data_IF_038813590422
#
_entry.id   IF_038813590422
#
_cell.length_a   1.000
_cell.length_b   1.000
_cell.length_c   1.000
_cell.angle_alpha   90.00
_cell.angle_beta   90.00
_cell.angle_gamma   90.00
#
_symmetry.space_group_name_H-M   'P 1'
#
loop_
_entity.id
_entity.type
_entity.pdbx_description
1 polymer ?
#
# COMPACT_ATOMS: atom_id res chain seq x y z
N UNK A 1 -0.92 -11.27 5.25
CA UNK A 1 -1.29 -9.99 5.93
C UNK A 1 -1.65 -10.57 7.08
N UNK A 2 -1.26 -8.77 7.21
CA UNK A 2 -2.06 -8.73 8.97
C UNK A 2 -3.61 -8.55 8.76
N UNK A 3 -4.04 -9.23 9.57
CA UNK A 3 -5.66 -9.37 10.29
C UNK A 3 -6.25 -8.44 11.02
N UNK A 4 -6.53 -7.62 10.47
CA UNK A 4 -7.05 -6.21 12.08
C UNK A 4 -8.79 -5.83 11.99
N UNK A 5 -8.95 -5.79 13.51
CA UNK A 5 -10.46 -5.14 13.44
C UNK A 5 -10.64 -3.90 13.30
N UNK A 6 -11.37 -2.87 13.04
CA UNK A 6 -11.86 -1.80 13.19
C UNK A 6 -11.00 -0.68 13.59
N UNK A 7 -10.62 -0.77 14.89
CA UNK A 7 -9.93 0.04 15.86
C UNK A 7 -8.27 -0.73 15.65
N UNK A 8 -8.12 -1.00 14.27
CA UNK A 8 -6.63 -1.48 13.90
C UNK A 8 -5.84 -2.30 14.86
N UNK A 9 -6.63 -3.40 15.93
CA UNK A 9 -5.96 -3.80 16.71
C UNK A 9 -6.08 -5.87 15.69
N UNK A 10 -4.36 -5.99 16.00
CA UNK A 10 -4.14 -7.40 15.25
C UNK A 10 -4.77 -8.34 15.49
N UNK A 11 -5.83 -8.94 14.95
CA UNK A 11 -7.01 -10.84 14.94
C UNK A 11 -6.14 -11.26 14.46
N UNK A 12 -5.14 -11.47 13.71
CA UNK A 12 -4.16 -12.65 13.28
C UNK A 12 -3.60 -12.34 12.07
N UNK A 13 -2.98 -13.10 11.36
CA UNK A 13 -2.60 -13.23 9.90
C UNK A 13 -3.52 -14.48 8.78
N UNK A 14 -3.10 -14.38 7.48
CA UNK A 14 -3.32 -15.00 6.62
C UNK A 14 -2.41 -14.91 5.64
N UNK A 15 -2.46 -15.59 4.59
CA UNK A 15 -2.40 -15.76 3.10
C UNK A 15 -2.59 -14.59 2.22
N UNK A 16 -2.33 -13.84 1.86
CA UNK A 16 -2.50 -12.45 0.36
C UNK A 16 -3.56 -13.62 -0.52
N UNK A 17 -3.49 -14.37 -1.31
CA UNK A 17 -4.58 -14.49 -1.53
C UNK A 17 -5.89 -14.70 -0.95
N UNK A 18 -5.80 -15.59 0.04
CA UNK A 18 -6.85 -16.01 1.01
C UNK A 18 -7.42 -14.93 1.63
N UNK A 19 -7.09 -13.94 1.80
CA UNK A 19 -7.48 -12.39 2.52
C UNK A 19 -8.33 -12.11 1.74
N UNK A 20 -7.61 -11.89 0.42
CA UNK A 20 -8.45 -11.22 -0.83
C UNK A 20 -9.43 -11.94 -1.23
N UNK A 21 -9.23 -13.51 -0.75
CA UNK A 21 -10.91 -14.18 -1.24
C UNK A 21 -11.81 -14.08 -0.42
N UNK A 22 -11.15 -13.94 1.12
CA UNK A 22 -12.71 -14.11 1.76
C UNK A 22 -12.69 -12.96 2.43
N UNK A 23 -12.20 -11.49 1.60
CA UNK A 23 -12.47 -10.29 1.91
C UNK A 23 -12.36 -9.66 3.56
N UNK A 24 -11.29 -10.82 3.94
CA UNK A 24 -11.05 -10.00 5.37
C UNK A 24 -10.85 -8.54 5.62
N UNK A 25 -10.81 -8.28 6.41
CA UNK A 25 -10.45 -6.99 7.04
C UNK A 25 -8.61 -7.11 7.14
N UNK A 26 -7.56 -6.41 6.48
CA UNK A 26 -6.02 -6.34 6.77
C UNK A 26 -5.78 -4.87 6.43
N UNK A 27 -4.76 -4.91 7.60
CA UNK A 27 -3.83 -3.82 7.20
C UNK A 27 -3.47 -3.41 5.76
N UNK A 28 -3.37 -2.43 5.31
CA UNK A 28 -2.85 -1.55 4.50
C UNK A 28 -2.11 -0.10 4.50
N UNK A 29 -1.30 -0.08 3.76
CA UNK A 29 -0.53 1.63 3.38
C UNK A 29 -0.87 2.08 2.01
N UNK A 30 -0.57 3.14 1.82
CA UNK A 30 -0.43 3.86 0.60
C UNK A 30 -0.01 5.23 0.69
N UNK A 31 1.45 4.80 -0.01
CA UNK A 31 2.43 6.15 -0.30
C UNK A 31 1.70 7.15 -1.45
N UNK A 32 1.97 8.66 -0.71
CA UNK A 32 1.60 9.49 -2.01
C UNK A 32 3.01 10.68 -1.66
N UNK A 33 4.15 10.56 -2.68
CA UNK A 33 5.42 11.01 -2.81
C UNK A 33 5.22 12.18 -3.95
N UNK A 34 5.21 13.37 -3.29
CA UNK A 34 5.46 14.86 -3.51
C UNK A 34 7.36 15.40 -4.17
N UNK A 35 6.49 15.68 -5.07
CA UNK A 35 8.03 16.46 -5.43
C UNK A 35 7.84 18.33 -4.67
N UNK A 36 8.82 18.50 -4.39
CA UNK A 36 9.14 19.73 -3.56
C UNK A 36 8.61 21.09 -4.16
N UNK A 37 8.10 20.83 -5.63
CA UNK A 37 7.25 22.10 -6.20
C UNK A 37 5.97 21.77 -6.55
N UNK A 38 5.22 20.76 -5.64
CA UNK A 38 4.06 20.01 -5.65
C UNK A 38 2.99 18.73 -6.63
N UNK A 39 4.39 18.61 -7.21
CA UNK A 39 3.75 17.47 -8.55
C UNK A 39 3.42 16.34 -7.30
N UNK A 40 2.99 15.33 -7.95
CA UNK A 40 2.52 13.93 -7.18
C UNK A 40 2.91 12.99 -7.95
N UNK A 41 4.07 12.11 -7.77
CA UNK A 41 4.56 11.00 -8.50
C UNK A 41 3.61 9.64 -8.37
N UNK A 42 2.91 9.23 -9.69
CA UNK A 42 1.98 8.62 -9.92
C UNK A 42 2.83 7.31 -10.69
N UNK A 43 2.23 6.10 -10.13
CA UNK A 43 3.03 4.51 -10.75
C UNK A 43 2.01 4.17 -11.55
N UNK A 44 2.22 3.68 -12.61
CA UNK A 44 1.37 2.65 -13.80
C UNK A 44 1.78 1.09 -13.24
N UNK A 45 0.74 0.23 -12.53
CA UNK A 45 1.16 -0.78 -12.25
C UNK A 45 1.57 -1.85 -13.51
N UNK A 46 2.34 -2.79 -12.79
CA UNK A 46 3.09 -3.56 -14.26
C UNK A 46 1.60 -4.58 -14.35
N UNK A 47 1.93 -4.91 -15.83
CA UNK A 47 0.75 -5.72 -16.51
C UNK A 47 0.51 -7.32 -15.55
N UNK A 48 1.72 -7.75 -15.79
CA UNK A 48 1.36 -9.09 -14.86
C UNK A 48 1.23 -8.91 -13.21
N UNK A 49 0.36 -8.22 -12.77
CA UNK A 49 0.31 -7.85 -11.07
C UNK A 49 -1.11 -8.75 -11.44
N UNK A 50 -1.25 -9.62 -10.60
CA UNK A 50 -2.68 -10.36 -10.84
C UNK A 50 -3.50 -9.39 -10.01
N UNK A 51 -3.47 -8.20 -9.70
CA UNK A 51 -4.46 -7.36 -9.18
C UNK A 51 -3.89 -5.98 -9.72
N UNK A 52 -4.88 -5.06 -10.36
CA UNK A 52 -4.95 -4.52 -11.06
C UNK A 52 -3.54 -3.83 -11.48
N UNK A 53 -3.27 -4.95 -12.58
CA UNK A 53 -2.09 -4.68 -13.44
C UNK A 53 -2.58 -3.51 -14.32
N UNK A 54 -1.70 -2.72 -14.76
CA UNK A 54 -1.90 -1.79 -15.95
C UNK A 54 -3.02 -0.47 -15.35
N UNK A 55 -3.24 -0.25 -14.35
CA UNK A 55 -3.72 0.79 -13.71
C UNK A 55 -3.16 1.62 -13.00
N UNK A 56 -3.15 3.02 -13.43
CA UNK A 56 -2.50 4.28 -12.84
C UNK A 56 -3.21 3.98 -11.12
N UNK A 57 -2.23 4.43 -10.24
CA UNK A 57 -2.54 4.67 -8.78
C UNK A 57 -1.20 5.58 -8.29
N UNK A 58 -1.51 5.54 -7.00
CA UNK A 58 -0.87 6.79 -6.05
C UNK A 58 0.37 5.74 -6.06
N UNK A 59 1.86 6.65 -5.26
CA UNK A 59 3.14 6.12 -5.49
C UNK A 59 3.30 4.54 -5.39
N UNK A 60 2.88 4.04 -3.96
CA UNK A 60 3.26 2.84 -3.54
C UNK A 60 2.28 2.75 -2.89
N UNK A 61 1.50 1.64 -2.80
CA UNK A 61 0.71 0.52 -2.04
C UNK A 61 1.00 -0.85 -1.71
N UNK A 62 1.25 -1.11 -0.25
CA UNK A 62 1.34 -2.68 0.05
C UNK A 62 0.97 -2.97 1.03
N UNK A 63 1.06 -4.30 1.89
CA UNK A 63 0.87 -4.74 2.92
C UNK A 63 2.29 -4.44 4.05
N UNK A 64 1.97 -4.41 5.26
CA UNK A 64 3.23 -4.95 6.12
C UNK A 64 3.55 -5.95 6.44
N UNK A 65 4.53 -6.12 6.85
CA UNK A 65 4.79 -7.66 7.07
C UNK A 65 4.24 -8.07 8.53
N UNK A 66 3.81 -9.60 9.17
CA UNK A 66 3.53 -9.84 10.90
C UNK A 66 4.42 -9.24 11.32
N UNK A 67 4.27 -8.09 12.22
CA UNK A 67 5.53 -7.65 13.29
C UNK A 67 6.45 -6.97 12.57
N UNK A 68 5.81 -6.03 11.52
CA UNK A 68 6.24 -4.58 10.84
C UNK A 68 5.91 -3.93 10.98
N UNK A 69 6.23 -2.83 11.25
CA UNK A 69 5.86 -1.90 11.83
C UNK A 69 4.99 -0.72 10.39
N UNK A 70 3.89 -0.30 10.19
CA UNK A 70 3.45 0.10 8.62
C UNK A 70 4.33 1.40 8.28
N UNK A 71 5.31 2.03 8.88
CA UNK A 71 5.64 2.73 8.16
C UNK A 71 6.88 1.87 7.76
N UNK A 72 7.83 1.33 8.60
CA UNK A 72 8.75 0.92 8.36
C UNK A 72 8.48 0.17 6.54
N UNK A 73 7.21 -0.99 7.07
CA UNK A 73 6.94 -1.32 5.29
C UNK A 73 7.05 -0.46 4.21
N UNK A 74 6.16 0.78 4.55
CA UNK A 74 6.30 1.84 3.52
C UNK A 74 7.32 2.18 3.20
N UNK A 75 8.45 2.66 3.75
CA UNK A 75 9.80 2.80 3.44
C UNK A 75 10.61 1.38 2.64
N UNK A 76 10.36 0.87 3.06
CA UNK A 76 10.68 -0.53 2.23
C UNK A 76 10.20 -0.60 1.23
N UNK A 77 8.50 -0.60 0.92
CA UNK A 77 8.48 -0.54 -0.39
C UNK A 77 8.37 0.21 -1.08
N UNK A 78 8.58 1.34 -0.97
CA UNK A 78 8.92 2.48 -1.48
C UNK A 78 10.17 2.46 -1.99
N UNK A 79 11.32 2.28 -1.44
CA UNK A 79 12.27 1.77 -1.99
C UNK A 79 12.77 0.50 -2.99
N UNK A 80 12.09 -0.53 -2.59
CA UNK A 80 12.04 -1.65 -3.40
C UNK A 80 11.09 -1.46 -4.55
N UNK A 81 9.87 -0.68 -4.58
CA UNK A 81 8.92 -0.20 -5.77
C UNK A 81 9.88 0.54 -6.82
N UNK A 82 9.99 1.56 -6.22
CA UNK A 82 10.46 2.60 -7.12
C UNK A 82 12.44 3.25 -6.35
N UNK A 83 12.87 2.58 -6.08
CA UNK A 83 14.05 3.36 -5.55
C UNK A 83 14.48 4.12 -4.50
N UNK A 84 13.40 4.66 -4.14
CA UNK A 84 13.21 5.90 -2.85
C UNK A 84 13.86 5.72 -1.84
N UNK A 85 14.73 5.93 -1.41
CA UNK A 85 14.60 5.91 0.35
C UNK A 85 14.26 7.53 1.08
N UNK A 86 13.27 7.79 1.56
CA UNK A 86 12.71 9.14 2.14
C UNK A 86 12.14 8.47 3.38
N UNK A 87 11.85 9.70 4.44
CA UNK A 87 11.01 9.28 5.16
C UNK A 87 9.89 9.57 5.01
N UNK A 88 8.84 8.78 5.79
CA UNK A 88 7.31 8.34 5.31
C UNK A 88 6.64 9.47 6.66
N UNK A 89 5.60 10.16 6.32
CA UNK A 89 4.73 10.61 7.73
C UNK A 89 3.48 9.89 7.11
N UNK A 90 2.89 9.14 8.85
CA UNK A 90 1.56 9.08 8.49
C UNK A 90 0.52 10.72 8.35
N UNK A 91 -0.38 10.41 8.11
CA UNK A 91 -1.52 11.36 8.05
C UNK A 91 -3.17 10.85 8.11
N UNK A 92 -3.16 10.20 7.81
CA UNK A 92 -4.49 9.31 8.50
C UNK A 92 -4.58 7.81 7.83
N UNK A 93 -5.69 7.06 8.10
CA UNK A 93 -5.77 5.80 7.77
C UNK A 93 -7.82 5.94 7.74
N UNK A 94 -7.83 5.53 7.09
CA UNK A 94 -9.40 4.83 6.55
C UNK A 94 -9.65 3.44 6.22
N UNK A 95 -11.09 2.87 6.27
CA UNK A 95 -11.32 1.50 5.96
C UNK A 95 -12.45 1.70 4.52
N UNK A 96 -11.66 0.70 3.52
CA UNK A 96 -12.85 0.72 2.32
C UNK A 96 -12.83 -0.34 2.09
N UNK A 97 -13.51 -1.22 1.09
CA UNK A 97 -13.71 -2.01 0.44
C UNK A 97 -14.75 -2.46 -0.72
N UNK A 98 -13.89 -3.42 -1.86
CA UNK A 98 -13.93 -3.31 -2.87
C UNK A 98 -13.71 -4.67 -3.86
N UNK A 99 -14.96 -4.90 -4.24
CA UNK A 99 -15.28 -6.49 -5.04
C UNK A 99 -14.21 -5.70 -6.38
N UNK A 100 -13.83 -7.06 -6.91
CA UNK A 100 -13.15 -7.21 -8.28
C UNK A 100 -13.79 -7.88 -9.18
N UNK A 101 -13.66 -7.81 -10.74
CA UNK A 101 -14.65 -8.57 -11.64
C UNK A 101 -13.85 -10.44 -11.26
N UNK A 102 -12.46 -10.56 -11.11
CA UNK A 102 -12.09 -11.73 -10.47
C UNK A 102 -12.16 -12.35 -9.25
N UNK A 103 -13.62 -11.83 -8.80
CA UNK A 103 -14.12 -12.45 -7.07
C UNK A 103 -12.95 -12.27 -6.28
N UNK A 104 -11.80 -11.60 -6.01
CA UNK A 104 -11.00 -11.04 -5.44
C UNK A 104 -11.73 -9.55 -4.46
N UNK A 105 -11.87 -9.13 -3.37
CA UNK A 105 -12.13 -8.15 -2.68
C UNK A 105 -11.03 -7.53 -2.12
N UNK A 106 -10.77 -6.09 -1.96
CA UNK A 106 -9.84 -5.36 -1.21
C UNK A 106 -10.54 -4.88 0.37
N UNK A 107 -9.89 -5.06 1.14
CA UNK A 107 -10.93 -4.58 2.37
C UNK A 107 -9.86 -4.32 3.40
N UNK A 108 -9.49 -3.09 3.36
CA UNK A 108 -8.60 -2.58 3.95
C UNK A 108 -8.58 -1.32 4.83
N UNK A 109 -7.61 -1.66 6.22
CA UNK A 109 -7.60 -0.49 6.46
C UNK A 109 -6.27 0.18 6.38
N UNK A 110 -6.42 0.80 5.69
CA UNK A 110 -5.44 1.65 4.56
C UNK A 110 -4.74 2.80 5.59
N UNK A 111 -3.71 2.96 5.99
CA UNK A 111 -2.68 3.94 6.23
C UNK A 111 -2.34 4.40 5.43
N UNK A 112 -2.57 6.12 5.54
CA UNK A 112 -2.16 7.28 4.14
C UNK A 112 -0.67 7.75 4.54
N UNK A 113 0.69 7.59 4.22
CA UNK A 113 2.00 8.28 4.30
C UNK A 113 1.93 9.19 3.47
N UNK A 114 2.48 10.30 3.60
CA UNK A 114 3.72 11.51 2.62
C UNK A 114 4.57 11.02 2.47
N UNK A 115 5.45 11.75 1.90
CA UNK A 115 7.09 11.67 1.25
C UNK A 115 7.41 12.67 0.52
N UNK A 116 8.40 13.58 1.00
CA UNK A 116 8.65 14.19 -0.57
C UNK A 116 10.25 13.85 -1.39
N UNK A 117 10.40 13.87 -2.27
CA UNK A 117 11.10 13.70 -2.87
C UNK A 117 11.59 14.50 -4.65
N UNK A 118 12.86 14.97 -4.42
CA UNK A 118 13.27 15.43 -5.44
C UNK A 118 13.72 14.73 -6.92
N UNK A 119 14.24 13.39 -6.79
CA UNK A 119 14.28 12.78 -7.85
C UNK A 119 13.93 12.55 -8.53
N UNK A 120 14.34 11.60 -9.86
CA UNK A 120 12.91 10.71 -10.72
C UNK A 120 13.44 9.09 -9.95
N UNK A 121 12.15 8.16 -9.91
CA UNK A 121 12.55 7.12 -9.58
C UNK A 121 13.29 6.15 -10.45
N UNK A 122 13.40 5.10 -9.63
CA UNK A 122 14.48 4.05 -10.28
C UNK A 122 13.72 2.87 -9.77
N UNK A 123 12.38 2.92 -11.03
CA UNK A 123 11.23 1.26 -10.74
C UNK A 123 12.21 -0.12 -11.36
N UNK A 124 11.53 -1.19 -10.79
CA UNK A 124 11.87 -2.45 -11.51
C UNK A 124 11.83 -2.71 -12.52
#
# INVERSE_FOLDING_TARGET
MVLVNERDEETGTMGKLEAHRQGLLHRAFSVFVFHPDGRLLLQRRADGKYHSGGLWTNTCCSHPRPGEGTALAARRRLWEEMGIDAEVEHRFHFIYRAPFGNGLIEHELDHVYFAVHAGDPSPD
#
